data_IF_867992911381
#
_entry.id   IF_867992911381
#
_cell.length_a   1.000
_cell.length_b   1.000
_cell.length_c   1.000
_cell.angle_alpha   90.00
_cell.angle_beta   90.00
_cell.angle_gamma   90.00
#
_symmetry.space_group_name_H-M   'P 1'
#
loop_
_entity.id
_entity.type
_entity.pdbx_description
1 polymer ?
#
# COMPACT_ATOMS: atom_id res chain seq x y z
N UNK A 1 -8.01 -22.84 -18.31
CA UNK A 1 -8.83 -22.24 -18.13
C UNK A 1 -7.95 -20.54 -18.57
N UNK A 2 -8.45 -19.89 -19.07
CA UNK A 2 -7.74 -19.18 -20.31
C UNK A 2 -7.61 -17.57 -19.52
N UNK A 3 -6.25 -17.17 -19.56
CA UNK A 3 -5.46 -16.41 -19.16
C UNK A 3 -5.85 -15.07 -20.12
N UNK A 4 -7.38 -14.53 -19.91
CA UNK A 4 -7.94 -13.48 -20.92
C UNK A 4 -7.05 -11.98 -20.19
N UNK A 5 -5.93 -11.58 -20.64
CA UNK A 5 -5.67 -10.20 -20.81
C UNK A 5 -6.81 -9.49 -20.28
N UNK A 6 -6.71 -8.54 -19.64
CA UNK A 6 -7.67 -7.86 -19.29
C UNK A 6 -8.38 -6.85 -20.31
N UNK A 7 -9.35 -5.90 -20.46
CA UNK A 7 -9.91 -5.80 -21.67
C UNK A 7 -9.69 -4.24 -21.42
N UNK A 8 -9.19 -3.70 -22.57
CA UNK A 8 -8.47 -2.30 -22.90
C UNK A 8 -9.59 -1.57 -22.57
N UNK A 9 -8.96 -0.74 -21.55
CA UNK A 9 -9.47 0.83 -21.11
C UNK A 9 -9.51 1.77 -21.77
N UNK A 10 -10.95 2.01 -22.12
CA UNK A 10 -11.40 2.88 -23.04
C UNK A 10 -11.71 4.62 -22.71
N UNK A 11 -10.10 4.66 -22.24
CA UNK A 11 -9.86 6.38 -22.03
C UNK A 11 -9.13 6.81 -22.92
N UNK A 12 -9.52 7.59 -23.63
CA UNK A 12 -8.90 8.61 -24.70
C UNK A 12 -7.61 8.47 -24.16
N UNK A 13 -6.48 7.92 -25.11
CA UNK A 13 -5.02 8.55 -24.72
C UNK A 13 -4.89 10.02 -25.07
N UNK A 14 -4.76 10.66 -23.94
CA UNK A 14 -4.32 12.33 -23.62
C UNK A 14 -2.90 12.00 -23.25
N UNK A 15 -2.32 12.01 -24.48
CA UNK A 15 -0.63 12.31 -24.33
C UNK A 15 0.05 13.18 -23.24
N UNK A 16 -1.09 14.64 -22.84
CA UNK A 16 -0.76 15.51 -21.99
C UNK A 16 -0.65 15.45 -20.19
N UNK A 17 -1.24 14.49 -20.36
CA UNK A 17 -1.29 13.66 -18.47
C UNK A 17 -0.36 13.45 -18.00
N UNK A 18 0.33 13.76 -17.06
CA UNK A 18 1.34 13.24 -16.12
C UNK A 18 1.70 11.80 -16.04
N UNK A 19 0.71 11.04 -15.81
CA UNK A 19 0.82 9.51 -16.63
C UNK A 19 1.09 8.96 -17.43
N UNK A 20 1.23 10.26 -18.60
CA UNK A 20 1.41 9.07 -19.91
C UNK A 20 3.13 9.08 -19.94
N UNK A 21 3.68 9.92 -18.96
CA UNK A 21 5.04 9.89 -19.10
C UNK A 21 6.34 8.65 -18.02
N UNK A 22 4.74 8.01 -17.51
CA UNK A 22 5.29 6.94 -16.75
C UNK A 22 6.22 5.79 -17.80
N UNK A 23 7.43 5.55 -17.10
CA UNK A 23 8.59 4.47 -17.60
C UNK A 23 8.50 3.48 -16.89
N UNK A 24 8.34 1.90 -17.11
CA UNK A 24 8.50 0.96 -15.87
C UNK A 24 9.18 0.72 -15.75
N UNK A 25 10.74 0.58 -16.85
CA UNK A 25 11.64 0.36 -16.91
C UNK A 25 12.80 1.38 -16.25
N UNK A 26 12.77 2.53 -16.38
CA UNK A 26 13.18 3.90 -16.19
C UNK A 26 12.72 3.83 -14.64
N UNK A 27 11.58 3.23 -14.16
CA UNK A 27 11.56 3.63 -12.31
C UNK A 27 11.65 2.52 -11.90
N UNK A 28 11.99 1.13 -12.31
CA UNK A 28 12.84 0.10 -11.95
C UNK A 28 14.26 0.53 -11.73
N UNK A 29 15.17 0.82 -12.98
CA UNK A 29 16.43 1.44 -12.94
C UNK A 29 16.29 2.17 -12.01
N UNK A 30 15.67 3.10 -11.76
CA UNK A 30 15.85 4.00 -10.65
C UNK A 30 16.02 3.36 -9.09
N UNK A 31 15.34 2.40 -8.91
CA UNK A 31 14.66 1.80 -7.22
C UNK A 31 15.83 0.82 -7.72
N UNK A 32 16.36 0.20 -8.28
CA UNK A 32 17.51 -0.44 -8.46
C UNK A 32 19.10 0.16 -8.01
N UNK A 33 19.26 1.04 -8.32
CA UNK A 33 20.53 2.29 -7.52
C UNK A 33 20.16 2.48 -6.11
N UNK A 34 18.99 2.40 -5.46
CA UNK A 34 18.70 2.89 -3.97
C UNK A 34 19.17 2.14 -3.25
N UNK A 35 19.48 2.93 -1.80
CA UNK A 35 20.04 1.97 -0.78
C UNK A 35 18.89 0.78 -0.67
N UNK A 36 19.35 -0.48 -0.14
CA UNK A 36 18.52 -1.06 0.39
C UNK A 36 18.31 -0.88 1.97
N UNK A 37 18.24 0.10 2.54
CA UNK A 37 18.10 0.27 3.58
C UNK A 37 16.50 1.37 3.65
N UNK A 38 16.45 1.83 4.93
CA UNK A 38 15.15 2.60 5.74
C UNK A 38 15.35 4.11 4.88
N UNK A 39 16.77 4.86 4.54
CA UNK A 39 17.16 5.40 4.28
C UNK A 39 16.89 5.91 2.81
N UNK A 40 17.27 4.66 1.98
CA UNK A 40 16.75 4.98 0.52
C UNK A 40 15.19 4.16 0.19
N UNK A 41 14.54 4.10 1.35
CA UNK A 41 12.94 3.70 1.32
C UNK A 41 12.29 4.89 1.31
N UNK A 42 12.79 6.15 2.33
CA UNK A 42 12.12 7.40 2.86
C UNK A 42 12.32 8.13 1.62
N UNK A 43 13.70 8.32 0.70
CA UNK A 43 13.91 9.28 -0.16
C UNK A 43 15.00 9.82 0.62
N UNK A 44 16.05 9.73 1.45
CA UNK A 44 16.87 10.66 2.14
C UNK A 44 16.02 11.03 3.61
N UNK A 45 15.23 10.66 4.50
CA UNK A 45 14.19 11.09 5.05
C UNK A 45 13.70 10.23 6.14
N UNK A 46 14.69 9.35 6.91
CA UNK A 46 14.98 8.00 7.95
C UNK A 46 14.28 8.59 8.92
N UNK A 47 14.36 9.55 9.58
CA UNK A 47 13.62 9.99 10.87
C UNK A 47 12.20 10.51 10.42
N UNK A 48 11.81 10.05 9.31
CA UNK A 48 10.45 10.38 9.16
C UNK A 48 9.67 8.69 9.79
N UNK A 49 10.28 7.77 9.67
CA UNK A 49 10.30 6.51 9.71
C UNK A 49 8.93 6.07 10.65
N UNK A 50 9.38 6.63 12.03
CA UNK A 50 9.32 6.33 13.37
C UNK A 50 7.56 6.74 13.37
N UNK A 51 7.53 8.43 12.60
CA UNK A 51 6.13 9.10 12.86
C UNK A 51 5.12 8.54 11.71
N UNK A 52 5.79 8.31 10.52
CA UNK A 52 4.97 7.20 9.41
C UNK A 52 3.86 5.83 10.37
N UNK A 53 5.35 5.28 10.60
CA UNK A 53 4.58 3.73 11.44
C UNK A 53 3.51 4.47 12.82
N UNK A 54 4.45 4.74 13.51
CA UNK A 54 2.71 4.95 14.48
C UNK A 54 1.65 5.80 14.07
N UNK A 55 1.47 6.82 12.93
CA UNK A 55 0.50 7.23 12.28
C UNK A 55 -0.36 6.11 11.40
N UNK A 56 0.55 5.62 10.81
CA UNK A 56 -0.20 4.22 10.23
C UNK A 56 -0.66 3.12 11.25
N UNK A 57 -0.18 2.75 12.31
CA UNK A 57 -0.65 1.77 13.36
C UNK A 57 -2.07 2.52 13.96
N UNK A 58 -1.80 4.19 14.90
CA UNK A 58 -2.75 4.13 14.53
C UNK A 58 -4.25 4.52 14.00
N UNK A 59 -3.86 4.41 12.95
CA UNK A 59 -4.73 4.89 11.88
C UNK A 59 -5.76 3.48 11.84
N UNK A 60 -5.15 2.28 11.80
CA UNK A 60 -5.84 0.84 11.40
C UNK A 60 -5.99 0.33 12.67
N UNK A 61 -5.80 0.58 14.14
CA UNK A 61 -6.06 0.21 15.13
C UNK A 61 -7.57 1.22 15.39
N UNK A 62 -7.55 2.36 15.04
CA UNK A 62 -9.24 2.75 15.04
C UNK A 62 -10.05 2.21 13.98
N UNK A 63 -9.34 1.84 12.93
CA UNK A 63 -10.54 1.40 11.89
C UNK A 63 -11.17 0.22 12.32
N UNK A 64 -9.89 -0.72 13.42
CA UNK A 64 -10.56 -2.15 13.00
C UNK A 64 -11.02 -2.04 14.89
N UNK A 65 -11.33 -1.05 15.28
CA UNK A 65 -11.71 -1.04 16.60
C UNK A 65 -13.26 -0.17 16.20
N UNK A 66 -13.60 0.54 15.07
CA UNK A 66 -14.52 0.81 15.02
C UNK A 66 -15.64 1.49 15.42
N UNK A 67 -16.78 1.76 15.44
CA UNK A 67 -17.48 2.54 16.34
C UNK A 67 -17.21 1.96 18.10
N UNK A 68 -17.33 0.47 18.34
CA UNK A 68 -16.89 0.01 19.32
C UNK A 68 -15.51 0.46 20.21
N UNK A 69 -15.58 1.65 20.27
CA UNK A 69 -14.02 1.91 20.68
C UNK A 69 -13.74 1.75 22.40
N UNK A 70 -14.96 1.19 23.15
CA UNK A 70 -15.16 1.09 24.33
C UNK A 70 -14.27 -0.81 24.98
N UNK A 71 -14.14 -1.55 23.95
CA UNK A 71 -13.21 -2.70 24.81
C UNK A 71 -11.81 -2.67 24.62
N UNK A 72 -11.64 -3.05 26.19
CA UNK A 72 -9.81 -3.00 26.55
C UNK A 72 -9.54 -4.09 25.84
N UNK A 73 -9.88 -4.75 25.46
CA UNK A 73 -9.49 -6.27 25.17
C UNK A 73 -8.32 -5.63 23.38
N UNK A 74 -7.32 -6.75 23.36
CA UNK A 74 -6.58 -7.18 22.63
C UNK A 74 -7.59 -7.43 21.08
N UNK A 75 -7.40 -7.05 19.92
CA UNK A 75 -8.06 -6.76 18.64
C UNK A 75 -6.82 -8.21 18.56
N UNK A 76 -7.86 -9.25 17.63
CA UNK A 76 -8.00 -10.20 17.68
C UNK A 76 -6.74 -10.22 16.24
N UNK A 77 -5.67 -10.89 15.97
CA UNK A 77 -5.00 -10.53 14.44
C UNK A 77 -5.50 -10.85 13.35
N UNK A 78 -5.22 -10.22 12.22
CA UNK A 78 -5.56 -10.31 10.67
C UNK A 78 -4.99 -11.84 10.82
N UNK A 79 -6.04 -12.86 9.86
CA UNK A 79 -5.13 -13.86 8.65
C UNK A 79 -4.38 -13.57 8.17
N UNK A 80 -4.21 -12.65 7.07
CA UNK A 80 -3.48 -12.48 5.93
C UNK A 80 -3.63 -11.00 5.59
N UNK A 81 -2.25 -10.60 5.08
CA UNK A 81 -2.03 -9.46 4.76
C UNK A 81 -1.37 -9.03 3.69
N UNK A 82 -1.19 -8.31 2.87
CA UNK A 82 -0.16 -8.10 1.81
C UNK A 82 0.22 -6.65 1.81
N UNK A 83 1.78 -6.47 1.84
CA UNK A 83 2.29 -5.36 1.83
C UNK A 83 2.80 -5.02 0.52
N UNK A 84 2.45 -3.69 -0.50
CA UNK A 84 2.27 -3.61 -1.92
C UNK A 84 3.18 -2.80 -1.96
N UNK A 85 4.26 -2.81 -3.03
CA UNK A 85 5.41 -2.28 -3.22
C UNK A 85 6.52 -2.12 -1.48
N UNK A 86 6.22 -3.20 -1.12
CA UNK A 86 6.70 -3.41 0.14
C UNK A 86 8.21 -3.19 0.45
N UNK A 87 9.00 -2.90 -0.42
CA UNK A 87 10.34 -2.66 -0.60
C UNK A 87 11.09 -3.84 0.66
N UNK A 88 12.13 -3.17 1.34
CA UNK A 88 13.10 -4.11 2.40
C UNK A 88 12.28 -4.41 3.77
N UNK A 89 10.59 -4.28 3.59
CA UNK A 89 9.27 -4.58 4.17
C UNK A 89 9.60 -3.52 6.08
N UNK A 90 9.90 -2.64 5.51
CA UNK A 90 9.71 -1.23 6.33
C UNK A 90 8.66 -1.55 7.18
N UNK A 91 7.49 -1.91 6.17
CA UNK A 91 6.00 -1.56 6.57
C UNK A 91 5.60 -3.11 7.64
N UNK A 92 5.95 -4.25 6.50
CA UNK A 92 5.99 -5.81 6.79
C UNK A 92 6.46 -5.64 8.30
N UNK A 93 7.84 -4.85 8.69
CA UNK A 93 8.30 -5.34 9.62
C UNK A 93 7.61 -4.25 11.16
N UNK A 94 7.31 -3.38 10.88
CA UNK A 94 6.96 -2.42 11.58
C UNK A 94 5.72 -1.86 11.90
N UNK A 95 5.00 -2.83 11.27
CA UNK A 95 3.50 -2.82 11.36
C UNK A 95 2.84 -3.93 11.27
N UNK A 96 2.32 -4.42 10.12
CA UNK A 96 2.09 -5.68 9.48
C UNK A 96 2.42 -6.98 10.32
N UNK A 97 3.68 -7.45 10.68
CA UNK A 97 3.98 -8.26 11.37
C UNK A 97 3.32 -8.40 12.67
N UNK A 98 3.02 -7.16 13.46
CA UNK A 98 2.81 -6.84 14.69
C UNK A 98 0.75 -7.01 14.77
N UNK A 99 0.28 -7.61 13.76
CA UNK A 99 -0.81 -6.91 14.15
C UNK A 99 -1.92 -8.37 12.91
N UNK A 100 -1.14 -9.35 12.33
CA UNK A 100 -1.71 -10.38 11.74
C UNK A 100 -1.04 -11.38 11.73
N UNK A 101 -1.39 -12.88 11.20
CA UNK A 101 -0.79 -14.01 11.64
C UNK A 101 0.43 -14.03 9.94
N UNK A 102 -0.09 -13.82 9.24
CA UNK A 102 0.61 -14.10 7.64
C UNK A 102 0.64 -12.31 7.10
N UNK A 103 1.91 -12.07 6.08
CA UNK A 103 2.24 -11.35 5.84
C UNK A 103 2.95 -11.45 4.08
N UNK A 104 1.82 -11.37 3.26
CA UNK A 104 2.35 -11.59 1.79
C UNK A 104 3.08 -10.32 1.39
N UNK A 105 4.28 -10.35 0.49
CA UNK A 105 5.18 -9.34 0.34
C UNK A 105 5.09 -9.31 -1.25
N UNK A 106 4.45 -8.27 -2.36
CA UNK A 106 4.73 -7.94 -3.09
C UNK A 106 5.73 -6.67 -3.76
N UNK A 107 6.82 -6.74 -4.41
CA UNK A 107 7.52 -6.08 -4.41
C UNK A 107 8.74 -6.54 -6.12
N UNK A 108 8.32 -5.59 -7.02
CA UNK A 108 9.21 -6.02 -8.41
C UNK A 108 11.09 -5.96 -7.76
N UNK A 109 11.33 -5.11 -7.16
CA UNK A 109 12.95 -4.81 -6.72
C UNK A 109 13.32 -6.09 -5.71
N UNK A 110 14.49 -7.13 -6.61
CA UNK A 110 14.83 -8.15 -5.80
C UNK A 110 15.78 -8.15 -4.48
N UNK A 111 16.76 -7.24 -5.01
CA UNK A 111 17.81 -6.46 -3.73
C UNK A 111 17.00 -6.65 -2.57
N UNK A 112 15.85 -5.65 -2.84
CA UNK A 112 14.90 -5.12 -1.18
C UNK A 112 14.04 -6.82 -1.07
N UNK A 113 13.63 -7.31 -1.39
CA UNK A 113 13.20 -8.30 -0.98
C UNK A 113 14.33 -9.34 -0.45
N UNK A 114 15.59 -9.33 -1.02
CA UNK A 114 16.26 -10.31 -0.69
C UNK A 114 16.91 -9.47 0.79
N UNK A 115 16.76 -8.36 1.01
CA UNK A 115 17.19 -7.76 2.44
C UNK A 115 15.96 -8.11 2.90
N UNK A 116 15.25 -8.16 3.12
CA UNK A 116 14.00 -8.36 4.30
C UNK A 116 13.83 -9.74 4.31
N UNK A 117 14.48 -11.02 3.65
CA UNK A 117 14.27 -11.71 3.67
C UNK A 117 15.64 -12.37 4.64
N UNK A 118 16.72 -11.84 4.19
CA UNK A 118 18.27 -11.76 5.19
C UNK A 118 17.67 -11.25 6.46
N UNK A 119 17.20 -9.91 6.69
CA UNK A 119 17.06 -9.39 7.95
C UNK A 119 16.27 -10.34 9.10
N UNK A 120 15.14 -10.82 8.32
CA UNK A 120 14.58 -11.55 8.96
C UNK A 120 15.16 -12.89 9.55
N UNK A 121 15.96 -13.85 8.54
CA UNK A 121 16.69 -14.67 9.14
C UNK A 121 17.33 -14.10 10.24
N UNK A 122 18.03 -13.05 10.47
CA UNK A 122 18.73 -12.42 11.39
C UNK A 122 18.17 -12.61 12.63
N UNK A 123 16.75 -12.28 12.56
CA UNK A 123 15.84 -12.18 14.14
C UNK A 123 15.38 -10.58 13.62
N UNK A 124 15.85 -9.62 12.83
CA UNK A 124 15.14 -8.53 12.66
C UNK A 124 13.96 -7.93 12.43
N UNK A 125 13.63 -7.10 13.85
CA UNK A 125 12.21 -6.81 13.57
C UNK A 125 12.15 -5.53 14.01
N UNK A 126 11.25 -4.67 13.43
CA UNK A 126 11.34 -2.84 13.91
C UNK A 126 10.32 -2.97 14.87
N UNK A 127 10.38 -3.14 16.02
CA UNK A 127 9.85 -2.79 17.55
C UNK A 127 10.45 -3.34 18.42
N UNK A 128 10.38 -2.99 19.97
CA UNK A 128 10.41 -2.82 21.27
C UNK A 128 11.15 -4.12 21.51
N UNK A 129 12.54 -4.49 21.09
CA UNK A 129 13.43 -5.60 21.59
C UNK A 129 12.82 -6.95 22.42
N UNK A 130 11.56 -7.57 22.19
CA UNK A 130 10.76 -8.28 23.08
C UNK A 130 10.47 -9.72 21.96
N UNK A 131 10.71 -10.65 22.31
CA UNK A 131 11.42 -11.94 22.16
C UNK A 131 9.74 -12.57 20.70
N UNK A 132 10.07 -13.43 19.79
CA UNK A 132 9.21 -13.84 18.71
C UNK A 132 7.84 -14.32 19.05
N UNK A 133 7.26 -14.59 20.12
CA UNK A 133 6.17 -15.19 20.94
C UNK A 133 4.99 -13.79 20.46
N UNK A 134 4.12 -14.30 19.47
CA UNK A 134 2.38 -13.56 19.34
C UNK A 134 2.77 -12.83 17.97
N UNK A 135 4.03 -12.85 17.39
CA UNK A 135 4.23 -11.94 15.78
C UNK A 135 3.55 -12.82 14.65
N UNK A 136 3.42 -12.23 13.47
CA UNK A 136 3.05 -12.86 12.74
C UNK A 136 4.30 -13.73 11.99
N UNK A 137 4.24 -14.25 10.76
CA UNK A 137 5.15 -14.34 10.27
C UNK A 137 4.93 -13.92 8.55
N UNK A 138 5.79 -13.77 7.77
CA UNK A 138 5.99 -13.36 6.15
C UNK A 138 5.56 -15.09 5.76
N UNK A 139 4.74 -14.38 4.51
CA UNK A 139 4.51 -15.11 3.57
C UNK A 139 4.81 -16.13 2.53
N UNK A 140 4.12 -15.34 1.46
CA UNK A 140 5.23 -15.24 0.16
C UNK A 140 5.96 -14.24 -0.22
N UNK A 141 6.98 -14.17 -0.70
CA UNK A 141 7.46 -12.80 -1.28
C UNK A 141 7.50 -13.14 -2.88
N UNK A 142 6.16 -11.97 -3.33
CA UNK A 142 6.29 -11.72 -5.00
C UNK A 142 6.83 -10.89 -5.70
N UNK A 143 8.37 -11.22 -6.56
CA UNK A 143 9.07 -10.39 -6.81
C UNK A 143 8.06 -10.36 -8.09
N UNK A 144 7.06 -9.02 -8.12
CA UNK A 144 5.92 -8.91 -9.24
C UNK A 144 5.58 -7.34 -9.34
N UNK A 145 5.35 -6.63 -10.42
CA UNK A 145 5.16 -5.46 -10.42
C UNK A 145 3.47 -5.31 -10.07
N UNK A 146 3.40 -4.32 -9.26
CA UNK A 146 1.47 -4.11 -8.84
C UNK A 146 0.72 -4.30 -10.27
N UNK A 147 1.19 -3.47 -11.52
CA UNK A 147 0.28 -3.78 -12.73
C UNK A 147 0.14 -5.31 -13.34
N UNK A 148 1.03 -6.01 -12.25
CA UNK A 148 0.88 -7.29 -13.44
C UNK A 148 0.74 -8.59 -11.99
N UNK A 149 0.63 -7.92 -10.47
CA UNK A 149 -0.14 -8.98 -9.77
C UNK A 149 -1.48 -8.78 -9.80
N UNK A 150 -1.90 -10.27 -9.41
CA UNK A 150 -3.44 -10.61 -8.91
C UNK A 150 -3.59 -11.74 -7.52
N UNK A 151 -4.16 -10.38 -6.91
CA UNK A 151 -4.32 -11.39 -5.55
C UNK A 151 -5.24 -12.45 -5.71
N UNK A 152 -5.34 -13.66 -4.80
CA UNK A 152 -5.67 -14.54 -4.92
C UNK A 152 -7.41 -14.29 -3.92
N UNK A 153 -8.75 -14.55 -4.54
CA UNK A 153 -9.98 -13.71 -4.31
C UNK A 153 -10.07 -14.16 -3.27
N UNK A 154 -10.57 -13.17 -2.39
CA UNK A 154 -10.96 -13.55 -0.90
C UNK A 154 -9.92 -13.58 0.13
N UNK A 155 -8.80 -13.94 -0.09
CA UNK A 155 -7.85 -14.24 0.37
C UNK A 155 -7.74 -13.27 1.50
N UNK A 156 -7.36 -11.74 1.68
CA UNK A 156 -6.78 -10.42 2.41
C UNK A 156 -7.91 -10.41 3.23
N UNK A 157 -7.28 -9.86 4.60
CA UNK A 157 -7.98 -9.17 5.28
C UNK A 157 -7.50 -7.62 4.86
N UNK A 158 -5.92 -7.34 4.41
CA UNK A 158 -5.77 -6.21 4.18
C UNK A 158 -4.89 -6.26 3.30
N UNK A 159 -5.51 -5.27 2.44
CA UNK A 159 -3.86 -5.08 1.04
C UNK A 159 -3.60 -3.69 1.22
N UNK A 160 -2.05 -3.74 2.06
CA UNK A 160 -1.39 -2.32 2.18
C UNK A 160 -0.63 -1.57 1.04
N UNK A 161 -1.16 -0.58 0.70
CA UNK A 161 -0.31 0.41 -0.32
C UNK A 161 0.21 1.25 -0.44
N UNK A 162 1.61 1.64 -0.18
CA UNK A 162 2.62 2.89 0.95
C UNK A 162 3.44 3.34 -0.37
N UNK A 163 3.45 4.43 -0.64
CA UNK A 163 4.51 4.96 -1.87
C UNK A 163 4.88 4.14 -2.76
N UNK A 164 3.63 3.45 -3.62
CA UNK A 164 3.84 2.98 -4.42
C UNK A 164 3.07 2.82 -6.02
N UNK A 165 1.91 3.20 -5.55
CA UNK A 165 0.63 3.74 -6.75
C UNK A 165 1.13 4.72 -7.69
N UNK A 166 2.10 5.73 -7.57
CA UNK A 166 2.33 7.02 -8.18
C UNK A 166 3.22 5.90 -9.48
N UNK A 167 4.09 5.09 -9.06
CA UNK A 167 4.31 4.36 -10.62
C UNK A 167 3.39 3.47 -11.09
N UNK A 168 2.30 3.29 -10.80
CA UNK A 168 1.24 2.77 -12.29
C UNK A 168 0.86 3.85 -12.80
N UNK A 169 0.31 4.05 -14.06
CA UNK A 169 -0.65 4.82 -14.88
C UNK A 169 -1.86 4.84 -13.81
N UNK A 170 -3.07 5.30 -14.53
CA UNK A 170 -4.48 5.74 -14.25
C UNK A 170 -4.67 4.22 -14.27
N UNK A 171 -4.59 3.67 -15.73
CA UNK A 171 -5.33 2.52 -16.57
C UNK A 171 -5.16 1.42 -15.52
N UNK A 172 -3.30 1.31 -15.59
CA UNK A 172 -3.23 0.00 -14.35
C UNK A 172 -3.51 0.22 -12.95
N UNK A 173 -3.60 1.67 -12.47
CA UNK A 173 -4.01 1.64 -10.84
C UNK A 173 -5.60 1.16 -10.85
N UNK A 174 -6.37 1.74 -11.95
CA UNK A 174 -7.71 1.60 -11.82
C UNK A 174 -7.76 0.06 -11.98
N UNK A 175 -7.54 -0.99 -12.99
CA UNK A 175 -7.25 -2.22 -12.93
C UNK A 175 -6.76 -2.81 -11.49
N UNK A 176 -5.61 -2.26 -11.34
CA UNK A 176 -5.18 -3.19 -10.34
C UNK A 176 -5.85 -3.08 -8.76
N UNK A 177 -6.81 -1.97 -8.92
CA UNK A 177 -7.22 -1.75 -7.42
C UNK A 177 -8.59 -2.31 -7.49
N UNK A 178 -9.48 -3.13 -8.94
CA UNK A 178 -10.15 -3.78 -9.18
C UNK A 178 -9.82 -5.16 -8.82
N UNK A 179 -8.46 -5.36 -9.10
CA UNK A 179 -8.12 -7.04 -8.67
C UNK A 179 -7.59 -7.00 -7.18
N UNK A 180 -7.67 -5.70 -6.50
CA UNK A 180 -7.50 -5.92 -5.20
C UNK A 180 -8.96 -5.51 -4.17
N UNK A 181 -10.35 -5.10 -5.19
CA UNK A 181 -11.01 -4.93 -4.81
C UNK A 181 -11.85 -6.86 -4.34
N UNK A 182 -11.65 -7.91 -5.22
CA UNK A 182 -11.81 -9.00 -5.68
C UNK A 182 -10.73 -9.53 -4.10
N UNK A 183 -9.44 -9.51 -3.93
CA UNK A 183 -8.69 -9.86 -3.29
C UNK A 183 -8.62 -10.24 -1.45
N UNK A 184 -9.81 -8.81 -1.84
CA UNK A 184 -9.73 -8.90 0.00
C UNK A 184 -11.41 -9.78 0.54
N UNK A 185 -11.04 -10.50 1.41
CA UNK A 185 -12.25 -11.35 1.69
C UNK A 185 -13.54 -10.64 1.73
N UNK A 186 -14.47 -10.88 1.35
CA UNK A 186 -15.86 -10.27 1.20
C UNK A 186 -16.58 -10.58 2.66
N UNK A 187 -17.98 -9.78 3.10
CA UNK A 187 -18.47 -10.45 3.97
C UNK A 187 -19.41 -11.61 3.60
N UNK A 188 -19.37 -12.32 4.57
CA UNK A 188 -20.52 -13.75 4.20
C UNK A 188 -21.64 -12.97 3.97
N UNK A 189 -22.53 -13.24 3.06
CA UNK A 189 -24.01 -13.27 3.09
C UNK A 189 -25.13 -12.80 4.04
N UNK A 190 -25.70 -11.85 3.78
CA UNK A 190 -26.07 -11.13 5.19
C UNK A 190 -25.55 -10.53 6.13
N UNK A 191 -23.92 -10.35 5.91
CA UNK A 191 -22.90 -9.60 7.16
C UNK A 191 -22.40 -8.51 6.29
N UNK A 192 -23.34 -7.96 5.66
CA UNK A 192 -22.09 -6.84 4.58
C UNK A 192 -21.73 -5.21 5.53
N UNK A 193 -22.41 -5.65 6.92
CA UNK A 193 -22.11 -4.55 7.49
C UNK A 193 -20.83 -4.81 9.14
N UNK A 194 -20.55 -6.51 8.79
CA UNK A 194 -19.60 -6.60 9.49
C UNK A 194 -18.49 -7.31 8.98
N UNK A 195 -17.94 -7.21 7.46
CA UNK A 195 -16.53 -7.17 6.90
C UNK A 195 -15.70 -6.24 7.52
N UNK A 196 -14.72 -6.22 7.92
CA UNK A 196 -13.53 -5.97 8.11
C UNK A 196 -11.84 -6.44 7.50
N UNK A 197 -12.59 -5.98 6.18
CA UNK A 197 -11.70 -5.86 4.67
C UNK A 197 -11.15 -4.88 4.33
N UNK A 198 -10.14 -5.13 3.87
CA UNK A 198 -10.22 -3.19 3.87
C UNK A 198 -8.51 -3.51 2.67
N UNK A 199 -9.01 -2.29 1.37
CA UNK A 199 -7.66 -1.81 0.44
C UNK A 199 -7.17 -0.61 1.38
N UNK A 200 -6.29 -0.86 2.06
CA UNK A 200 -5.38 0.98 2.12
C UNK A 200 -4.73 1.41 1.82
N UNK A 201 -4.59 2.24 0.88
CA UNK A 201 -3.75 3.44 0.38
C UNK A 201 -3.53 4.40 1.16
N UNK A 202 -2.01 4.73 1.10
CA UNK A 202 -1.30 5.68 1.84
C UNK A 202 -0.48 6.38 1.10
N UNK A 203 -0.89 7.70 0.46
CA UNK A 203 0.20 8.36 -0.41
C UNK A 203 0.56 9.84 -0.89
N UNK A 204 1.18 10.23 -1.03
CA UNK A 204 1.89 11.97 -1.47
C UNK A 204 0.71 11.94 -2.12
N UNK A 205 0.36 13.12 -1.88
CA UNK A 205 -0.60 14.08 -2.36
C UNK A 205 -0.14 15.13 -3.17
N UNK A 206 -0.43 15.98 -4.21
CA UNK A 206 -0.28 16.93 -5.26
C UNK A 206 -0.74 18.30 -4.30
N UNK A 207 0.49 19.20 -4.33
CA UNK A 207 0.65 20.49 -3.97
C UNK A 207 -0.05 21.48 -5.11
N UNK A 208 0.15 21.07 -6.43
CA UNK A 208 -0.41 21.75 -7.50
C UNK A 208 -1.84 22.75 -7.30
N UNK A 209 -1.62 24.07 -7.68
CA UNK A 209 -2.75 24.61 -6.90
C UNK A 209 -4.01 24.76 -8.12
N UNK A 210 -3.86 23.92 -9.39
CA UNK A 210 -5.11 23.86 -9.89
C UNK A 210 -5.56 22.48 -9.59
N UNK A 211 -4.99 21.91 -8.23
CA UNK A 211 -4.82 20.20 -8.17
C UNK A 211 -4.96 19.60 -9.07
N UNK A 212 -4.15 19.38 -10.06
CA UNK A 212 -3.03 18.60 -11.12
C UNK A 212 -2.11 17.34 -10.63
N UNK A 213 -1.93 16.72 -11.09
CA UNK A 213 -1.05 15.29 -10.78
C UNK A 213 0.10 16.18 -10.88
N UNK A 214 1.25 15.75 -10.31
CA UNK A 214 2.79 16.43 -10.63
C UNK A 214 3.83 14.82 -11.35
N UNK A 215 4.15 15.00 -12.46
CA UNK A 215 5.08 14.21 -12.77
C UNK A 215 6.34 14.23 -12.22
N UNK A 216 7.42 13.01 -11.67
CA UNK A 216 8.70 13.14 -10.92
C UNK A 216 9.47 12.72 -12.06
N UNK A 217 10.27 13.12 -12.55
CA UNK A 217 11.04 12.51 -14.12
C UNK A 217 12.20 11.86 -13.59
N UNK A 218 12.77 11.46 -12.10
CA UNK A 218 13.81 11.29 -11.22
C UNK A 218 13.77 9.57 -11.02
N UNK A 219 12.30 9.09 -10.15
CA UNK A 219 11.89 7.86 -10.26
C UNK A 219 10.76 7.60 -11.30
N UNK A 220 10.55 8.52 -12.07
CA UNK A 220 9.27 8.11 -13.08
C UNK A 220 8.14 7.22 -12.49
N UNK A 221 7.48 8.48 -11.53
CA UNK A 221 6.05 8.37 -11.10
C UNK A 221 5.70 9.38 -10.90
N UNK A 222 4.13 9.54 -10.80
CA UNK A 222 3.01 10.84 -10.62
C UNK A 222 2.87 10.64 -9.40
N UNK A 223 2.92 12.06 -8.37
CA UNK A 223 1.81 12.41 -7.51
C UNK A 223 0.63 12.81 -7.61
N UNK A 224 0.02 12.11 -6.93
CA UNK A 224 -1.74 12.64 -7.64
C UNK A 224 -2.85 13.38 -6.67
N UNK A 225 -3.57 14.34 -7.41
CA UNK A 225 -4.06 15.27 -6.08
C UNK A 225 -5.29 13.96 -5.19
N UNK A 226 -5.58 14.40 -4.30
CA UNK A 226 -6.62 13.84 -3.30
C UNK A 226 -7.74 13.67 -4.36
N UNK A 227 -8.52 14.36 -5.17
CA UNK A 227 -9.41 14.45 -6.30
C UNK A 227 -9.29 13.42 -7.34
N UNK A 228 -8.25 12.75 -8.10
CA UNK A 228 -7.96 12.36 -8.58
C UNK A 228 -7.98 10.75 -7.76
N UNK A 229 -7.00 10.60 -6.77
CA UNK A 229 -7.64 9.40 -5.85
C UNK A 229 -8.89 8.97 -5.56
N UNK A 230 -9.58 9.88 -5.19
CA UNK A 230 -10.92 9.66 -4.93
C UNK A 230 -11.84 9.25 -6.41
N UNK A 231 -11.72 9.59 -7.74
CA UNK A 231 -12.30 9.64 -8.80
C UNK A 231 -11.59 8.06 -8.92
N UNK A 232 -10.77 7.73 -9.13
CA UNK A 232 -10.23 6.24 -9.27
C UNK A 232 -10.49 4.99 -8.33
N UNK A 233 -10.80 5.79 -6.90
CA UNK A 233 -11.43 4.72 -5.93
C UNK A 233 -12.52 4.43 -6.26
N UNK A 234 -13.81 5.23 -6.89
CA UNK A 234 -14.87 5.31 -6.99
C UNK A 234 -14.80 4.34 -8.67
N UNK A 235 -14.27 4.29 -9.67
CA UNK A 235 -14.20 4.30 -10.96
C UNK A 235 -13.80 2.66 -10.71
N UNK A 236 -12.91 2.52 -9.56
CA UNK A 236 -12.65 0.83 -9.19
C UNK A 236 -13.80 -0.23 -8.82
N UNK A 237 -14.96 0.91 -8.16
CA UNK A 237 -16.31 0.28 -7.28
C UNK A 237 -15.62 0.10 -5.69
N UNK A 238 -14.86 1.17 -5.16
CA UNK A 238 -14.60 1.04 -3.92
C UNK A 238 -14.75 2.50 -3.34
N UNK A 239 -15.19 2.50 -2.20
CA UNK A 239 -15.97 3.32 -1.14
C UNK A 239 -15.10 3.91 -0.09
N UNK A 240 -14.72 4.76 0.26
CA UNK A 240 -13.69 5.35 1.41
C UNK A 240 -14.42 5.21 2.47
N UNK A 241 -14.06 4.30 3.27
CA UNK A 241 -14.93 4.16 4.88
C UNK A 241 -13.93 5.19 5.98
N UNK A 242 -12.76 5.36 5.81
CA UNK A 242 -12.17 6.28 6.80
C UNK A 242 -10.65 6.99 6.04
N UNK A 243 -10.65 7.58 6.45
CA UNK A 243 -9.56 8.65 5.81
C UNK A 243 -8.74 9.67 7.07
N UNK A 244 -7.56 9.74 7.30
CA UNK A 244 -7.01 10.84 7.95
C UNK A 244 -5.52 11.49 7.36
N UNK A 245 -5.16 12.73 7.23
CA UNK A 245 -4.29 13.38 6.80
C UNK A 245 -2.99 13.35 8.19
N UNK A 246 -1.63 12.65 7.00
CA UNK A 246 -0.90 12.26 8.11
C UNK A 246 -0.04 13.42 8.79
N UNK A 247 0.16 13.84 10.41
CA UNK A 247 0.63 14.64 10.49
C UNK A 247 2.33 14.43 10.98
N UNK A 248 2.93 15.38 11.31
CA UNK A 248 4.05 15.80 12.10
C UNK A 248 5.37 15.31 10.87
N UNK A 249 4.56 14.75 9.86
CA UNK A 249 5.67 15.04 8.46
C UNK A 249 7.00 16.70 8.72
N UNK A 250 7.63 16.81 8.16
CA UNK A 250 8.39 17.50 7.45
C UNK A 250 7.96 18.85 6.81
N UNK A 251 8.10 19.87 6.55
CA UNK A 251 6.73 20.93 6.04
C UNK A 251 7.34 21.15 4.73
N UNK A 252 8.96 20.52 3.81
CA UNK A 252 9.07 20.68 2.79
C UNK A 252 8.76 19.22 1.58
N UNK A 253 8.08 18.09 2.27
CA UNK A 253 7.40 17.00 2.05
C UNK A 253 6.07 17.02 1.82
N UNK A 254 5.24 16.73 0.95
CA UNK A 254 4.21 16.90 0.31
C UNK A 254 3.36 16.03 1.53
N UNK A 255 2.40 16.45 1.14
CA UNK A 255 1.22 15.97 2.28
C UNK A 255 0.93 14.54 1.88
N UNK A 256 0.72 13.98 3.20
CA UNK A 256 0.34 12.31 2.71
C UNK A 256 -0.85 12.08 3.63
N UNK A 257 -1.54 11.36 2.53
CA UNK A 257 -2.80 10.84 3.54
C UNK A 257 -3.07 9.49 2.90
N UNK A 258 -3.83 8.80 4.26
CA UNK A 258 -4.09 7.39 4.49
C UNK A 258 -5.61 7.29 3.63
N UNK A 259 -5.83 6.40 3.12
CA UNK A 259 -7.36 6.43 2.65
C UNK A 259 -7.81 4.30 3.21
N UNK A 260 -9.23 3.71 3.71
CA UNK A 260 -9.49 2.80 4.06
C UNK A 260 -10.70 2.61 2.65
N UNK A 261 -10.28 1.73 2.00
CA UNK A 261 -11.22 1.49 0.96
C UNK A 261 -11.90 0.26 1.37
N UNK A 262 -13.30 -0.06 0.93
CA UNK A 262 -13.88 -1.48 0.40
C UNK A 262 -14.44 -1.25 -0.51
N UNK A 263 -15.14 -2.44 -0.98
CA UNK A 263 -16.34 -2.73 -1.99
C UNK A 263 -17.66 -1.49 -2.11
N UNK A 264 -18.07 -0.73 -3.07
CA UNK A 264 -19.61 -0.15 -2.85
C UNK A 264 -20.68 -0.88 -2.36
#
# INVERSE_FOLDING_TARGET
MDMTSDPPLAAAHDPDRPDASINVTHSLDYWNRVSSDVNGMLGGYPQTSRIDLQGSSNFLTKLRRGKTQASKLPLPPLERVADCGAGIGRITKGLLLGVSKRVDVVEPVKKFTDELVQSLGNGEYTGDGEAKEGKGQVGEVINLGLQDWIPEPGAYDVIWNQWCLGHLTDAQLLVYLRRCKEGIRQAAEGQEGASRSWVVVKENLSTDINHKDIFDEEDSSVTRSDDKFRMLFQEAGLKIVATEQQRGMPKELYPVRIYALRPE
#
